data_IF_536019893432
#
_entry.id   IF_536019893432
#
_cell.length_a   1.000
_cell.length_b   1.000
_cell.length_c   1.000
_cell.angle_alpha   90.00
_cell.angle_beta   90.00
_cell.angle_gamma   90.00
#
_symmetry.space_group_name_H-M   'P 1'
#
loop_
_entity.id
_entity.type
_entity.pdbx_description
1 polymer ?
#
# COMPACT_ATOMS: atom_id res chain seq x y z
N UNK A 1 9.58 -11.69 20.70
CA UNK A 1 10.28 -11.75 19.36
C UNK A 1 11.72 -10.50 19.74
N UNK A 2 11.93 -9.44 19.73
CA UNK A 2 13.19 -8.74 19.70
C UNK A 2 14.17 -9.32 20.10
N UNK A 3 14.60 -9.56 21.94
CA UNK A 3 15.19 -10.18 22.62
C UNK A 3 15.48 -11.71 21.76
N UNK A 4 14.99 -12.25 21.66
CA UNK A 4 15.09 -13.53 20.51
C UNK A 4 15.51 -13.35 19.02
N UNK A 5 15.17 -12.26 18.44
CA UNK A 5 16.14 -11.86 17.05
C UNK A 5 17.62 -11.16 17.35
N UNK A 6 17.56 -10.94 19.03
CA UNK A 6 19.01 -10.01 19.09
C UNK A 6 19.57 -11.06 19.51
N UNK A 7 19.40 -11.98 19.81
CA UNK A 7 20.08 -13.18 20.46
C UNK A 7 20.73 -14.02 19.35
N UNK A 8 19.36 -14.45 17.92
CA UNK A 8 19.54 -15.08 17.05
C UNK A 8 20.85 -14.00 16.10
N UNK A 9 20.63 -13.10 16.03
CA UNK A 9 21.46 -12.15 15.26
C UNK A 9 23.23 -12.48 15.93
N UNK A 10 23.53 -12.20 17.03
CA UNK A 10 24.72 -12.95 17.69
C UNK A 10 25.41 -14.03 17.37
N UNK A 11 23.83 -15.10 17.46
CA UNK A 11 24.68 -16.56 17.07
C UNK A 11 25.15 -16.52 15.65
N UNK A 12 24.76 -16.02 14.80
CA UNK A 12 24.77 -15.81 13.26
C UNK A 12 26.20 -15.15 13.17
N UNK A 13 26.51 -13.90 13.82
CA UNK A 13 27.34 -13.31 13.30
C UNK A 13 28.84 -14.24 14.10
N UNK A 14 28.28 -14.63 15.68
CA UNK A 14 29.83 -16.08 15.88
C UNK A 14 29.71 -16.80 14.51
N UNK A 15 28.72 -17.47 13.87
CA UNK A 15 28.87 -18.25 12.82
C UNK A 15 29.61 -17.72 11.49
N UNK A 16 29.55 -16.61 11.42
CA UNK A 16 30.10 -15.81 10.11
C UNK A 16 29.26 -16.03 9.22
N UNK A 17 27.83 -16.30 9.55
CA UNK A 17 26.54 -15.95 8.29
C UNK A 17 26.18 -14.52 7.84
N UNK A 18 25.17 -14.92 7.35
CA UNK A 18 24.38 -13.83 6.73
C UNK A 18 23.54 -13.31 7.93
N UNK A 19 23.15 -11.50 7.74
CA UNK A 19 22.31 -11.73 9.24
C UNK A 19 20.73 -11.17 9.04
N UNK A 20 21.21 -10.29 7.35
CA UNK A 20 20.20 -9.52 7.10
C UNK A 20 18.47 -10.05 7.44
N UNK A 21 18.07 -11.03 6.75
CA UNK A 21 16.86 -11.45 7.01
C UNK A 21 16.34 -10.97 8.47
N UNK A 22 17.21 -11.51 9.63
CA UNK A 22 17.09 -11.49 10.61
C UNK A 22 17.27 -10.05 11.63
N UNK A 23 17.99 -9.39 10.91
CA UNK A 23 17.94 -7.91 11.06
C UNK A 23 16.47 -7.00 10.77
N UNK A 24 16.53 -7.92 9.71
CA UNK A 24 14.48 -7.14 8.89
C UNK A 24 13.70 -7.42 10.15
N UNK A 25 13.94 -8.81 9.86
CA UNK A 25 13.13 -9.09 11.26
C UNK A 25 12.93 -8.60 12.52
N UNK A 26 13.83 -8.46 12.89
CA UNK A 26 13.96 -7.62 14.46
C UNK A 26 13.90 -6.29 13.75
N UNK A 27 14.10 -5.56 12.74
CA UNK A 27 13.64 -4.18 12.55
C UNK A 27 11.41 -3.89 12.72
N UNK A 28 11.14 -5.14 12.03
CA UNK A 28 9.71 -5.39 12.02
C UNK A 28 9.06 -5.55 13.34
N UNK A 29 9.52 -6.39 14.30
CA UNK A 29 9.62 -6.35 15.57
C UNK A 29 9.68 -5.15 16.25
N UNK A 30 10.24 -4.27 16.38
CA UNK A 30 10.57 -3.32 16.77
C UNK A 30 9.30 -2.32 16.44
N UNK A 31 9.35 -1.94 15.19
CA UNK A 31 8.25 -1.71 14.72
C UNK A 31 6.97 -1.31 15.06
N UNK A 32 6.58 -2.53 15.25
CA UNK A 32 5.39 -3.37 15.43
C UNK A 32 5.13 -3.42 17.30
N UNK A 33 5.99 -3.57 18.12
CA UNK A 33 5.97 -3.36 19.34
C UNK A 33 5.78 -1.91 19.81
N UNK A 34 6.77 -0.87 18.52
CA UNK A 34 6.00 0.24 18.89
C UNK A 34 4.21 1.06 18.64
N UNK A 35 3.63 0.28 17.90
CA UNK A 35 2.61 0.90 17.03
C UNK A 35 1.80 -0.12 18.38
N UNK A 36 2.09 -0.86 19.23
CA UNK A 36 0.77 -1.67 20.02
C UNK A 36 0.95 -1.26 21.05
N UNK A 37 2.14 -0.40 21.68
CA UNK A 37 2.06 0.24 22.88
C UNK A 37 0.98 2.08 22.46
N UNK A 38 0.97 2.35 21.29
CA UNK A 38 -0.32 3.46 21.19
C UNK A 38 -1.63 2.85 20.43
N UNK A 39 -1.94 1.91 20.62
CA UNK A 39 -2.75 1.42 20.33
C UNK A 39 -4.24 1.38 21.12
N UNK A 40 -5.35 2.23 20.89
CA UNK A 40 -6.50 2.16 21.79
C UNK A 40 -7.74 0.89 21.07
N UNK A 41 -8.34 0.74 22.52
CA UNK A 41 -9.17 -0.45 22.12
C UNK A 41 -10.38 -0.15 21.58
N UNK A 42 -10.62 -1.14 19.86
CA UNK A 42 -11.37 -0.94 18.99
C UNK A 42 -12.03 -1.72 18.98
N UNK A 43 -13.52 -1.33 19.06
CA UNK A 43 -14.77 -2.13 18.49
C UNK A 43 -14.97 -2.78 16.91
N UNK A 44 -14.87 -4.00 16.63
CA UNK A 44 -15.07 -4.43 15.72
C UNK A 44 -16.81 -4.86 15.25
N UNK A 45 -17.57 -4.00 14.67
CA UNK A 45 -18.69 -3.95 14.00
C UNK A 45 -18.88 -4.95 13.44
N UNK A 46 -18.44 -5.52 12.53
CA UNK A 46 -18.25 -6.52 11.28
C UNK A 46 -17.48 -7.20 10.71
N UNK A 47 -17.28 -8.63 10.33
CA UNK A 47 -16.36 -9.01 9.48
C UNK A 47 -17.04 -10.15 8.24
N UNK A 48 -16.64 -10.07 7.52
CA UNK A 48 -16.70 -10.74 6.37
C UNK A 48 -15.68 -11.77 6.06
N UNK A 49 -15.69 -13.03 5.94
CA UNK A 49 -14.91 -13.73 4.80
C UNK A 49 -15.41 -13.96 3.40
N UNK A 50 -14.22 -13.22 2.23
CA UNK A 50 -14.80 -13.79 0.90
C UNK A 50 -13.25 -13.94 0.49
N UNK A 51 -13.16 -14.40 -1.13
CA UNK A 51 -12.53 -15.37 -2.08
C UNK A 51 -11.59 -13.60 -2.44
N UNK A 52 -10.29 -13.80 -2.59
CA UNK A 52 -9.49 -12.47 -2.65
C UNK A 52 -9.89 -12.16 -4.08
N UNK A 53 -10.87 -12.94 -4.83
CA UNK A 53 -11.13 -12.61 -6.42
C UNK A 53 -12.21 -11.57 -6.17
N UNK A 54 -13.12 -11.69 -5.16
CA UNK A 54 -14.47 -11.11 -4.96
C UNK A 54 -14.74 -10.08 -3.84
N UNK A 55 -13.48 -9.82 -3.42
CA UNK A 55 -13.15 -8.84 -2.14
C UNK A 55 -14.08 -7.04 -2.14
N UNK A 56 -13.87 -6.90 -3.61
CA UNK A 56 -14.56 -5.36 -4.08
C UNK A 56 -16.00 -5.86 -4.22
N UNK A 57 -16.98 -6.93 -3.74
CA UNK A 57 -18.19 -7.40 -3.60
C UNK A 57 -18.83 -7.42 -2.36
N UNK A 58 -17.26 -7.01 -1.56
CA UNK A 58 -17.88 -6.85 0.18
C UNK A 58 -16.96 -5.10 0.64
N UNK A 59 -16.22 -4.93 -0.10
CA UNK A 59 -15.86 -3.17 0.12
C UNK A 59 -16.55 -2.73 -0.99
N UNK A 60 -17.58 -2.10 -0.22
CA UNK A 60 -18.33 -0.84 -0.10
C UNK A 60 -17.75 0.45 0.07
N UNK A 61 -17.84 1.47 -0.75
CA UNK A 61 -17.82 2.58 -1.14
C UNK A 61 -18.75 3.52 -1.61
N UNK A 62 -18.60 4.77 -1.07
CA UNK A 62 -20.11 5.40 -1.30
C UNK A 62 -19.88 6.58 -3.07
N UNK A 63 -20.95 6.64 -3.93
CA UNK A 63 -20.59 7.30 -4.73
C UNK A 63 -19.79 8.78 -5.08
N UNK A 64 -19.80 9.32 -3.59
CA UNK A 64 -19.10 10.37 -3.39
C UNK A 64 -17.46 9.74 -3.32
N UNK A 65 -17.15 8.93 -3.04
CA UNK A 65 -15.92 8.54 -2.87
C UNK A 65 -15.09 7.78 -4.10
N UNK A 66 -16.02 8.28 -4.94
CA UNK A 66 -15.65 7.45 -7.01
C UNK A 66 -15.99 6.30 -6.30
N UNK A 67 -14.78 5.16 -7.54
CA UNK A 67 -15.49 3.99 -7.92
C UNK A 67 -14.36 3.05 -8.07
N UNK A 68 -14.55 1.43 -7.17
CA UNK A 68 -12.83 0.81 -7.54
C UNK A 68 -13.88 -0.37 -8.69
N UNK A 69 -12.54 -0.91 -9.00
CA UNK A 69 -12.31 -1.88 -10.07
C UNK A 69 -11.15 -2.99 -10.06
N UNK A 70 -11.42 -3.92 -10.60
CA UNK A 70 -10.47 -5.26 -10.35
C UNK A 70 -9.41 -4.72 -11.78
N UNK A 71 -8.36 -4.15 -11.62
CA UNK A 71 -7.07 -4.42 -12.78
C UNK A 71 -7.45 -5.12 -14.44
N UNK A 72 -7.67 -6.30 -13.74
CA UNK A 72 -7.69 -7.30 -15.00
C UNK A 72 -9.09 -6.85 -16.01
N UNK A 73 -10.18 -6.45 -14.76
CA UNK A 73 -11.51 -6.02 -15.75
C UNK A 73 -11.74 -4.57 -16.37
N UNK A 74 -11.11 -3.77 -15.77
CA UNK A 74 -10.45 -2.45 -16.34
C UNK A 74 -9.50 -2.22 -17.30
N UNK A 75 -8.84 -3.36 -17.57
CA UNK A 75 -7.62 -3.37 -18.86
C UNK A 75 -7.67 -4.17 -19.40
N UNK A 76 -8.34 -5.02 -20.06
CA UNK A 76 -8.47 -5.92 -21.14
C UNK A 76 -7.17 -6.30 -21.43
N UNK A 77 -7.19 -5.38 -22.38
CA UNK A 77 -5.68 -5.63 -23.75
C UNK A 77 -4.83 -5.34 -22.81
N UNK A 78 -4.05 -5.40 -21.46
CA UNK A 78 -2.87 -5.27 -20.45
C UNK A 78 -2.92 -6.26 -19.93
N UNK A 79 -1.14 -6.58 -19.74
CA UNK A 79 -0.82 -7.54 -18.87
C UNK A 79 -1.83 -7.40 -17.46
N UNK A 80 -2.29 -9.19 -17.37
CA UNK A 80 -2.80 -9.21 -15.96
C UNK A 80 -2.04 -8.43 -14.62
N UNK A 81 -2.31 -8.02 -14.04
CA UNK A 81 -2.23 -7.47 -12.84
C UNK A 81 -2.68 -7.56 -11.35
N UNK A 82 -2.74 -8.35 -10.49
CA UNK A 82 -3.43 -8.17 -9.21
C UNK A 82 -3.33 -7.54 -8.64
N UNK A 83 -4.08 -6.15 -8.60
CA UNK A 83 -4.17 -5.03 -8.49
C UNK A 83 -5.99 -4.43 -8.51
N UNK A 84 -6.00 -2.76 -8.18
CA UNK A 84 -7.05 -2.51 -8.41
C UNK A 84 -6.77 -1.14 -9.39
N UNK A 85 -7.83 -0.48 -9.76
CA UNK A 85 -7.97 0.66 -10.49
C UNK A 85 -8.95 1.49 -9.81
N UNK A 86 -8.87 2.73 -8.55
CA UNK A 86 -9.52 3.51 -8.62
C UNK A 86 -9.76 5.02 -9.54
N UNK A 87 -11.46 5.00 -9.52
CA UNK A 87 -11.54 6.07 -10.46
C UNK A 87 -11.97 7.33 -8.95
N UNK A 88 -11.96 8.35 -9.68
CA UNK A 88 -12.35 9.73 -8.79
C UNK A 88 -13.44 9.79 -9.03
N UNK A 89 -14.02 10.43 -8.34
CA UNK A 89 -15.64 10.62 -8.01
C UNK A 89 -16.05 11.45 -9.72
N UNK A 90 -15.53 12.50 -10.27
CA UNK A 90 -15.57 13.20 -11.33
C UNK A 90 -15.52 12.10 -12.61
N UNK A 91 -14.83 10.89 -12.27
CA UNK A 91 -14.50 10.42 -13.20
C UNK A 91 -13.15 10.66 -14.78
N UNK A 92 -12.38 12.48 -13.91
CA UNK A 92 -11.70 12.50 -14.74
C UNK A 92 -9.83 11.96 -14.64
N UNK A 93 -9.99 11.25 -13.46
CA UNK A 93 -8.74 11.03 -12.92
C UNK A 93 -8.81 9.22 -12.14
N UNK A 94 -8.10 8.31 -13.03
CA UNK A 94 -7.67 7.50 -12.77
C UNK A 94 -6.53 6.81 -11.86
N UNK A 95 -6.46 5.91 -10.64
CA UNK A 95 -5.28 5.58 -10.10
C UNK A 95 -4.58 4.12 -10.55
N UNK A 96 -3.62 3.81 -10.27
CA UNK A 96 -3.62 2.55 -10.88
C UNK A 96 -2.11 1.67 -10.28
N UNK A 97 -2.01 0.57 -10.19
CA UNK A 97 -0.41 -0.08 -10.26
C UNK A 97 0.02 -1.24 -11.45
N UNK A 98 0.82 -1.11 -11.79
CA UNK A 98 1.95 -1.92 -13.01
C UNK A 98 3.19 -1.78 -12.43
N UNK A 99 3.80 -2.98 -12.54
CA UNK A 99 5.62 -2.72 -12.92
C UNK A 99 6.20 -1.92 -14.19
N UNK A 100 7.22 -1.14 -13.64
CA UNK A 100 7.98 -0.28 -14.69
C UNK A 100 8.86 -1.36 -15.47
N UNK A 101 9.13 -0.91 -16.67
CA UNK A 101 10.12 -1.39 -17.57
C UNK A 101 11.67 -1.82 -16.60
N UNK A 102 11.91 -0.15 -15.99
CA UNK A 102 13.09 0.20 -15.36
C UNK A 102 13.24 -0.46 -13.93
N UNK A 103 12.11 -1.14 -13.43
CA UNK A 103 11.94 -1.19 -12.02
C UNK A 103 11.05 -2.69 -11.76
N UNK A 104 11.68 -3.32 -10.94
CA UNK A 104 11.28 -4.80 -10.46
C UNK A 104 10.16 -4.57 -9.28
N UNK A 105 9.60 -3.60 -8.92
CA UNK A 105 8.52 -3.31 -8.00
C UNK A 105 7.59 -2.54 -8.41
N UNK A 106 6.39 -2.94 -7.92
CA UNK A 106 4.78 -2.26 -8.37
C UNK A 106 4.93 -1.00 -8.09
N UNK A 107 4.42 0.31 -8.83
CA UNK A 107 4.54 1.59 -9.01
C UNK A 107 2.86 1.76 -9.03
N UNK A 108 2.54 3.00 -8.25
CA UNK A 108 1.17 3.48 -8.56
C UNK A 108 1.54 4.64 -9.40
N UNK A 109 0.85 4.59 -10.67
CA UNK A 109 0.39 5.45 -11.62
C UNK A 109 -0.80 6.34 -11.54
N UNK A 110 -0.86 7.37 -12.21
CA UNK A 110 -1.90 8.09 -12.49
C UNK A 110 -2.11 8.71 -13.75
N UNK A 111 -3.48 8.68 -14.49
CA UNK A 111 -3.72 8.87 -15.65
C UNK A 111 -5.27 9.93 -15.61
N UNK A 112 -5.16 10.81 -16.30
CA UNK A 112 -6.18 11.85 -16.93
C UNK A 112 -6.75 11.76 -17.85
N UNK A 113 -8.37 12.03 -17.69
CA UNK A 113 -9.46 11.74 -18.91
C UNK A 113 -8.89 12.35 -19.95
N UNK A 114 -9.27 11.74 -21.40
CA UNK A 114 -9.01 12.59 -22.27
C UNK A 114 -10.29 12.50 -23.04
N UNK A 115 -10.86 12.96 -24.13
CA UNK A 115 -11.94 13.00 -24.34
C UNK A 115 -12.79 11.48 -24.37
N UNK A 116 -11.75 10.66 -25.20
CA UNK A 116 -12.76 8.97 -25.22
C UNK A 116 -11.59 8.04 -24.46
N UNK A 117 -10.28 8.52 -24.20
CA UNK A 117 -9.27 8.11 -23.67
C UNK A 117 -8.44 8.39 -22.57
N UNK A 118 -7.43 7.58 -21.75
CA UNK A 118 -6.53 8.03 -20.87
C UNK A 118 -5.64 8.13 -21.54
N UNK A 119 -5.24 9.37 -20.59
CA UNK A 119 -3.65 9.71 -21.06
C UNK A 119 -2.34 8.57 -20.86
N UNK A 120 -1.16 8.95 -20.66
CA UNK A 120 -0.33 7.42 -20.84
C UNK A 120 0.22 7.86 -19.20
N UNK A 121 -0.22 6.16 -18.61
CA UNK A 121 0.02 6.73 -16.56
C UNK A 121 1.50 7.16 -16.39
N UNK A 122 1.47 7.91 -15.74
CA UNK A 122 2.40 8.58 -15.36
C UNK A 122 3.08 8.45 -13.51
N UNK A 123 4.11 7.86 -13.37
CA UNK A 123 4.06 7.41 -11.91
C UNK A 123 4.25 8.37 -10.73
N UNK A 124 3.55 7.94 -10.03
CA UNK A 124 3.24 9.46 -9.08
C UNK A 124 4.89 9.87 -8.55
N UNK A 125 4.70 11.35 -7.97
CA UNK A 125 6.13 11.69 -8.07
C UNK A 125 6.25 11.54 -6.02
N UNK A 126 7.84 11.14 -5.86
CA UNK A 126 7.88 11.68 -4.32
C UNK A 126 8.11 9.89 -4.08
N UNK A 127 8.34 9.54 -2.36
CA UNK A 127 8.94 8.38 -1.76
C UNK A 127 7.39 7.32 -1.65
N UNK A 128 6.69 8.04 -2.53
CA UNK A 128 5.24 6.75 -2.89
C UNK A 128 5.76 5.22 -3.33
N UNK A 129 6.64 5.60 -4.70
CA UNK A 129 7.20 4.23 -5.43
C UNK A 129 8.59 4.04 -4.95
N UNK A 130 9.37 4.58 -3.82
CA UNK A 130 10.61 4.21 -4.21
C UNK A 130 11.08 2.72 -3.35
N UNK A 131 11.07 1.83 -3.85
CA UNK A 131 11.98 0.66 -3.50
C UNK A 131 10.88 -0.18 -2.53
N UNK A 132 9.89 -0.08 -2.79
CA UNK A 132 8.51 -0.67 -2.31
C UNK A 132 7.82 -1.48 -3.35
N UNK A 133 7.17 -2.15 -3.07
CA UNK A 133 5.97 -2.54 -3.64
C UNK A 133 4.48 -1.31 -3.46
N UNK A 134 4.27 -0.67 -4.37
CA UNK A 134 3.28 0.13 -4.16
C UNK A 134 1.91 -0.42 -4.87
N UNK A 135 0.67 -0.47 -3.81
CA UNK A 135 -0.10 -0.90 -4.15
C UNK A 135 -1.63 -0.57 -4.05
N UNK A 136 -2.69 -0.57 -4.56
CA UNK A 136 -4.41 -0.41 -4.14
C UNK A 136 -4.58 0.78 -3.70
N UNK A 137 -4.41 1.97 -4.38
CA UNK A 137 -4.54 2.88 -4.53
C UNK A 137 -6.13 3.81 -4.00
N UNK A 138 -5.76 4.49 -3.09
CA UNK A 138 -7.53 5.29 -2.75
C UNK A 138 -6.96 6.42 -2.30
N UNK A 139 -7.65 7.73 -2.89
CA UNK A 139 -7.72 9.08 -2.77
C UNK A 139 -8.91 9.21 -2.27
N UNK A 140 -8.61 10.08 -1.55
CA UNK A 140 -9.89 10.52 -0.45
C UNK A 140 -10.50 11.69 -1.17
N UNK A 141 -11.92 12.35 -0.69
CA UNK A 141 -12.58 13.46 -1.52
C UNK A 141 -12.15 14.74 -1.37
N UNK A 142 -11.03 14.62 -0.81
CA UNK A 142 -10.13 15.99 -0.55
C UNK A 142 -9.32 16.50 -1.66
N UNK A 143 -8.80 14.95 -2.53
CA UNK A 143 -7.87 14.88 -3.99
C UNK A 143 -6.30 14.87 -3.61
N UNK A 144 -6.16 15.36 -2.43
CA UNK A 144 -4.62 15.28 -1.93
C UNK A 144 -4.43 14.02 -1.23
N UNK A 145 -4.85 13.80 -0.40
CA UNK A 145 -4.56 12.73 0.33
C UNK A 145 -4.76 11.15 -0.35
N UNK A 146 -3.83 10.70 0.08
CA UNK A 146 -3.95 8.85 -1.06
C UNK A 146 -3.48 8.30 0.13
N UNK A 147 -4.47 6.71 0.12
CA UNK A 147 -3.97 5.98 1.17
C UNK A 147 -3.37 4.44 0.09
N UNK A 148 -2.59 3.50 0.55
CA UNK A 148 -2.26 2.79 -0.42
C UNK A 148 -1.51 1.54 0.45
N UNK A 149 -1.52 0.54 -0.29
CA UNK A 149 -0.68 -0.99 0.16
C UNK A 149 0.61 -0.93 0.02
N UNK A 150 1.57 -0.89 0.91
CA UNK A 150 3.16 -1.13 0.57
C UNK A 150 3.66 -2.05 1.37
N UNK A 151 4.63 -2.85 0.55
CA UNK A 151 5.26 -3.63 1.41
C UNK A 151 6.79 -3.09 1.40
N UNK A 152 8.00 -3.09 2.79
CA UNK A 152 8.97 -2.85 2.86
C UNK A 152 9.76 -3.03 4.35
N UNK A 153 10.66 -2.04 4.56
CA UNK A 153 10.93 -1.72 5.80
C UNK A 153 10.10 -1.17 6.62
N UNK A 154 9.46 -0.28 6.69
CA UNK A 154 8.60 0.13 7.66
C UNK A 154 6.81 -0.35 7.67
N UNK A 155 6.75 -1.83 7.18
CA UNK A 155 5.57 -2.59 7.12
C UNK A 155 6.24 -3.32 8.42
N UNK A 156 5.14 -3.83 9.18
CA UNK A 156 4.88 -4.98 10.36
C UNK A 156 4.61 -6.45 9.60
N UNK A 157 3.87 -6.50 8.94
CA UNK A 157 3.68 -7.47 8.08
C UNK A 157 4.12 -7.63 6.75
N UNK A 158 3.49 -8.11 5.88
CA UNK A 158 3.88 -8.22 4.61
C UNK A 158 3.14 -6.54 3.97
N UNK A 159 2.14 -6.80 3.07
CA UNK A 159 1.54 -5.50 2.61
C UNK A 159 1.08 -4.46 3.79
N UNK A 160 1.15 -3.30 4.28
CA UNK A 160 0.42 -2.68 5.17
C UNK A 160 0.08 -1.39 4.53
N UNK A 161 -1.04 -0.67 5.30
CA UNK A 161 -1.66 0.60 4.71
C UNK A 161 -0.72 1.63 5.28
N UNK A 162 -0.74 2.15 4.20
CA UNK A 162 0.12 3.80 4.20
C UNK A 162 -0.73 5.38 4.01
N UNK A 163 -0.59 6.06 4.58
CA UNK A 163 -0.62 7.51 3.85
C UNK A 163 0.02 8.67 3.57
N UNK A 164 -0.36 9.37 2.91
CA UNK A 164 0.69 10.36 2.52
C UNK A 164 -0.32 11.58 1.68
N UNK A 165 0.09 12.32 1.66
CA UNK A 165 -0.01 14.32 1.12
C UNK A 165 0.25 14.36 -0.31
N UNK A 166 -0.43 15.14 -1.23
CA UNK A 166 0.06 15.60 -2.69
C UNK A 166 0.53 16.89 -2.03
N UNK A 167 1.63 17.44 -1.81
CA UNK A 167 2.19 19.04 -1.96
C UNK A 167 1.99 19.20 -3.05
N UNK A 168 1.38 20.99 -3.45
CA UNK A 168 1.25 21.28 -4.16
C UNK A 168 1.83 22.41 -4.62
N UNK A 169 2.77 22.87 -3.47
CA UNK A 169 4.00 24.15 -3.54
C UNK A 169 5.07 23.46 -4.48
N UNK A 170 5.78 21.99 -4.35
CA UNK A 170 6.60 20.97 -4.89
C UNK A 170 5.92 20.24 -5.76
N UNK A 171 5.20 20.15 -6.24
CA UNK A 171 3.89 18.45 -6.85
C UNK A 171 4.80 17.77 -6.77
N UNK A 172 4.96 17.18 -5.34
CA UNK A 172 5.28 15.73 -4.85
C UNK A 172 4.35 15.68 -3.68
N UNK A 173 4.21 14.23 -3.44
CA UNK A 173 4.21 13.68 -2.25
C UNK A 173 5.24 13.57 -0.95
N UNK A 174 4.49 13.58 -0.06
CA UNK A 174 5.01 13.81 1.49
C UNK A 174 5.46 12.62 1.93
N UNK A 175 6.80 12.37 2.31
CA UNK A 175 6.78 11.04 3.11
C UNK A 175 5.85 10.26 3.72
N UNK A 176 5.58 9.04 2.97
CA UNK A 176 4.19 8.35 3.76
C UNK A 176 4.59 7.75 5.12
N UNK A 177 3.58 7.94 5.44
CA UNK A 177 3.28 7.62 7.17
C UNK A 177 2.56 5.81 6.74
N UNK A 178 2.92 4.72 7.77
CA UNK A 178 2.39 3.76 7.86
C UNK A 178 1.23 3.93 9.06
N UNK A 179 0.25 3.69 8.72
CA UNK A 179 -1.12 4.05 9.77
C UNK A 179 -1.17 3.26 10.82
N UNK A 180 -0.59 2.13 10.76
CA UNK A 180 -0.60 1.44 11.89
C UNK A 180 -1.16 0.61 12.45
N UNK A 181 -1.33 0.15 14.31
CA UNK A 181 -2.16 -0.33 14.75
C UNK A 181 -2.96 0.05 15.01
N UNK A 182 -4.94 -0.21 14.93
CA UNK A 182 -4.44 -1.74 14.52
C UNK A 182 -5.29 -1.96 13.45
N UNK A 183 -4.83 -1.10 12.35
CA UNK A 183 -5.64 -1.17 11.01
C UNK A 183 -4.60 -1.84 9.96
N UNK A 184 -3.03 -1.83 10.50
CA UNK A 184 -2.21 -2.52 9.94
C UNK A 184 -1.86 -3.75 11.19
N UNK A 185 -1.48 -5.10 10.18
CA UNK A 185 -1.51 -6.41 11.22
C UNK A 185 -0.93 -6.86 10.64
N UNK A 186 0.45 -7.96 11.52
CA UNK A 186 1.12 -8.74 11.10
C UNK A 186 0.88 -9.58 9.90
N UNK A 187 0.27 -9.41 9.14
CA UNK A 187 -0.41 -10.41 7.91
C UNK A 187 -0.57 -8.69 6.72
N UNK A 188 -1.16 -9.54 5.56
CA UNK A 188 -1.25 -8.17 4.52
C UNK A 188 -2.29 -7.76 4.43
N UNK A 189 -2.49 -6.59 4.88
CA UNK A 189 -3.36 -5.02 4.64
C UNK A 189 -3.71 -4.18 3.49
N UNK A 190 -4.67 -4.57 2.85
CA UNK A 190 -4.54 -3.97 1.17
C UNK A 190 -5.09 -2.91 1.06
N UNK A 191 -6.24 -2.39 2.03
CA UNK A 191 -7.16 -1.20 1.85
C UNK A 191 -7.47 -0.98 2.61
N UNK A 192 -8.31 1.05 3.06
CA UNK A 192 -8.17 1.83 4.17
C UNK A 192 -9.98 1.83 4.03
#
# INVERSE_FOLDING_TARGET
AVEVYEEYIAELKKRKRSTDLAESLLQQSKIGLRQLKGVEEVCIIDSVIVDKKDFLKAYKIGPEAGKLFMYNEYFKDRKPCETTVYETELGTKIYYTEYLPEDSTLNILASNKQQDSWSKGTPLPGAINEGVNANYPYVMSDGITIYYAADGPASIGGYDIFVTRYNTENATYLNPQNVGMPFNSPYNDYMY
#
